data_IF_067093026894
#
_entry.id   IF_067093026894
#
_cell.length_a   1.000
_cell.length_b   1.000
_cell.length_c   1.000
_cell.angle_alpha   90.00
_cell.angle_beta   90.00
_cell.angle_gamma   90.00
#
_symmetry.space_group_name_H-M   'P 1'
#
loop_
_entity.id
_entity.type
_entity.pdbx_description
1 polymer ?
#
# COMPACT_ATOMS: atom_id res chain seq x y z
N UNK A 1 3.84 1.66 24.25
CA UNK A 1 3.54 0.70 24.30
C UNK A 1 4.57 -0.55 23.48
N UNK A 2 5.14 -2.05 23.64
CA UNK A 2 5.69 -2.63 22.87
C UNK A 2 5.24 -2.85 21.78
N UNK A 3 5.89 -3.03 20.78
CA UNK A 3 5.39 -3.67 19.75
C UNK A 3 4.65 -5.01 19.67
N UNK A 4 3.84 -5.99 19.29
CA UNK A 4 3.87 -7.17 19.41
C UNK A 4 5.16 -7.65 19.14
N UNK A 5 5.37 -8.98 19.51
CA UNK A 5 6.95 -9.82 18.89
C UNK A 5 6.79 -9.84 17.67
N UNK A 6 5.67 -9.72 16.57
CA UNK A 6 5.56 -10.21 14.98
C UNK A 6 5.09 -9.03 14.22
N UNK A 7 4.57 -7.66 14.36
CA UNK A 7 4.51 -6.35 14.05
C UNK A 7 6.24 -6.05 13.62
N UNK A 8 6.31 -5.87 12.39
CA UNK A 8 7.76 -5.68 11.67
C UNK A 8 7.56 -4.52 10.94
N UNK A 9 8.60 -3.84 10.69
CA UNK A 9 8.64 -2.42 9.99
C UNK A 9 9.27 -3.24 8.59
N UNK A 10 8.30 -2.93 7.55
CA UNK A 10 9.80 -3.74 6.79
C UNK A 10 10.48 -2.54 5.50
N UNK A 11 9.68 -1.15 5.83
CA UNK A 11 9.86 0.13 4.78
C UNK A 11 9.98 1.71 5.80
N UNK A 12 10.83 2.08 5.49
CA UNK A 12 10.60 4.20 6.20
C UNK A 12 9.56 4.21 5.67
N UNK A 13 8.39 5.24 5.82
CA UNK A 13 7.79 5.87 5.26
C UNK A 13 8.00 6.50 3.82
N UNK A 14 7.05 5.79 2.84
CA UNK A 14 6.72 6.32 1.34
C UNK A 14 5.94 7.36 1.44
N UNK A 15 6.55 8.70 0.59
CA UNK A 15 5.17 9.62 0.35
C UNK A 15 5.54 9.68 -1.32
N UNK A 16 4.22 10.23 -1.35
CA UNK A 16 4.19 10.66 -2.68
C UNK A 16 3.88 12.18 -3.17
N UNK A 17 3.80 12.43 -4.25
CA UNK A 17 4.65 13.72 -4.40
C UNK A 17 2.66 14.55 -4.91
N UNK A 18 1.65 13.41 -4.79
CA UNK A 18 0.20 14.01 -4.97
C UNK A 18 -0.42 13.26 -5.55
N UNK A 19 0.10 12.29 -6.34
CA UNK A 19 -0.33 10.92 -6.63
C UNK A 19 -0.80 10.10 -6.00
N UNK A 20 -1.52 8.73 -6.69
CA UNK A 20 -1.72 7.47 -6.22
C UNK A 20 -0.22 7.10 -5.79
N UNK A 21 0.02 6.33 -5.13
CA UNK A 21 1.33 5.28 -4.90
C UNK A 21 0.43 4.40 -5.88
N UNK A 22 1.86 3.19 -5.76
CA UNK A 22 1.67 1.53 -7.33
C UNK A 22 2.38 0.99 -6.24
N UNK A 23 1.94 -0.22 -6.42
CA UNK A 23 2.15 -1.72 -5.87
C UNK A 23 2.34 -2.74 -6.68
N UNK A 24 3.89 -3.18 -7.10
CA UNK A 24 3.88 -4.64 -8.13
C UNK A 24 4.74 -5.09 -7.25
N UNK A 25 5.13 -6.64 -8.52
CA UNK A 25 6.24 -7.31 -8.35
C UNK A 25 7.17 -6.08 -8.72
N UNK A 26 8.62 -6.58 -8.37
CA UNK A 26 9.79 -6.06 -9.02
C UNK A 26 10.52 -6.03 -10.58
N UNK A 27 9.49 -7.27 -11.00
CA UNK A 27 9.96 -7.76 -12.07
C UNK A 27 9.00 -7.13 -12.88
N UNK A 28 7.37 -7.05 -12.65
CA UNK A 28 6.50 -5.91 -13.07
C UNK A 28 6.89 -4.80 -13.46
N UNK A 29 7.40 -3.86 -12.75
CA UNK A 29 8.08 -2.66 -12.26
C UNK A 29 8.27 -1.64 -13.54
N UNK A 30 9.20 -2.79 -14.35
CA UNK A 30 10.10 -2.17 -15.63
C UNK A 30 8.87 -1.63 -16.98
N UNK A 31 7.43 -2.49 -16.53
CA UNK A 31 6.21 -2.19 -17.66
C UNK A 31 5.25 -0.50 -17.28
N UNK A 32 6.30 -0.36 -16.10
CA UNK A 32 5.71 1.06 -15.56
C UNK A 32 6.34 2.60 -15.80
N UNK A 33 5.76 3.40 -16.76
CA UNK A 33 6.47 4.44 -17.36
C UNK A 33 6.17 5.49 -16.62
N UNK A 34 5.12 5.82 -15.96
CA UNK A 34 4.78 6.81 -15.00
C UNK A 34 4.10 7.73 -15.76
N UNK A 35 4.73 9.02 -15.55
CA UNK A 35 3.74 10.35 -16.31
C UNK A 35 3.04 11.71 -16.26
N UNK A 36 2.77 11.98 -16.49
CA UNK A 36 1.91 14.19 -16.19
C UNK A 36 0.47 13.76 -16.62
N UNK A 37 -0.05 14.61 -15.75
CA UNK A 37 -1.66 14.74 -15.91
C UNK A 37 -2.10 14.76 -16.70
N UNK A 38 -1.08 16.00 -17.76
CA UNK A 38 -1.65 16.26 -19.06
C UNK A 38 -1.95 14.93 -20.26
N UNK A 39 -1.06 13.65 -19.84
CA UNK A 39 -1.09 13.51 -20.78
C UNK A 39 -1.73 12.19 -20.62
N UNK A 40 -2.94 11.56 -21.62
CA UNK A 40 -4.16 11.22 -21.55
C UNK A 40 -4.24 9.67 -21.45
N UNK A 41 -2.52 9.34 -21.86
CA UNK A 41 -2.22 8.14 -22.58
C UNK A 41 -0.91 7.69 -20.99
N UNK A 42 -0.69 8.87 -19.82
CA UNK A 42 -0.20 7.78 -19.30
C UNK A 42 -0.77 6.71 -18.12
N UNK A 43 0.44 6.32 -17.98
CA UNK A 43 0.26 5.35 -16.39
C UNK A 43 -0.10 6.15 -15.36
N UNK A 44 0.33 6.71 -15.23
CA UNK A 44 -0.27 8.08 -13.81
C UNK A 44 -1.49 8.54 -14.26
N UNK A 45 -1.64 9.24 -15.40
CA UNK A 45 -3.28 9.04 -15.31
C UNK A 45 -3.80 8.23 -15.26
N UNK A 46 -3.83 7.05 -15.71
CA UNK A 46 -4.04 5.78 -15.38
C UNK A 46 -4.64 5.45 -13.94
N UNK A 47 -4.13 5.60 -13.14
CA UNK A 47 -3.97 5.31 -11.83
C UNK A 47 -5.01 6.46 -10.86
N UNK A 48 -4.49 7.88 -11.46
CA UNK A 48 -4.91 8.96 -10.67
C UNK A 48 -6.76 9.05 -11.14
N UNK A 49 -7.38 7.79 -11.96
CA UNK A 49 -8.69 7.78 -12.47
C UNK A 49 -9.28 6.14 -11.79
N UNK A 50 -8.80 5.56 -11.12
CA UNK A 50 -8.93 4.74 -10.06
C UNK A 50 -9.56 5.32 -8.98
N UNK A 51 -10.83 4.78 -8.78
CA UNK A 51 -12.05 5.04 -7.54
C UNK A 51 -11.81 4.42 -6.42
N UNK A 52 -12.17 4.73 -5.30
CA UNK A 52 -11.98 4.10 -3.68
C UNK A 52 -10.79 4.28 -3.04
N UNK A 53 -10.30 3.33 -2.10
CA UNK A 53 -8.95 3.20 -1.31
C UNK A 53 -8.49 2.43 -2.09
N UNK A 54 -8.53 1.66 -2.64
CA UNK A 54 -7.80 0.58 -3.59
C UNK A 54 -8.15 0.09 -4.56
N UNK A 55 -7.41 0.13 -6.00
CA UNK A 55 -7.40 -0.57 -7.21
C UNK A 55 -6.49 -1.13 -7.83
N UNK A 56 -7.09 -1.70 -9.06
CA UNK A 56 -6.36 -2.30 -10.03
C UNK A 56 -5.78 -2.13 -11.08
N UNK A 57 -5.23 -2.07 -11.90
CA UNK A 57 -4.55 -1.58 -13.10
C UNK A 57 -4.18 -2.65 -14.22
N UNK A 58 -4.16 -2.74 -14.76
CA UNK A 58 -3.34 -3.87 -15.80
C UNK A 58 -2.59 -2.81 -16.49
N UNK A 59 -1.44 -3.04 -17.25
CA UNK A 59 -0.27 -2.30 -17.92
C UNK A 59 -0.17 -3.66 -18.42
N UNK A 60 0.27 -3.30 -19.80
CA UNK A 60 1.39 -4.54 -20.35
C UNK A 60 0.87 -6.36 -20.52
N UNK A 61 -0.40 -6.19 -19.79
CA UNK A 61 -0.17 -7.82 -18.95
C UNK A 61 0.03 -7.55 -17.28
N UNK A 62 0.79 -7.10 -17.12
CA UNK A 62 1.09 -6.88 -15.75
C UNK A 62 0.06 -6.41 -14.84
N UNK A 63 -0.39 -7.07 -13.27
CA UNK A 63 -1.04 -6.09 -12.43
C UNK A 63 -0.14 -5.25 -11.41
N UNK A 64 -0.93 -3.67 -11.47
CA UNK A 64 -0.38 -2.95 -10.31
C UNK A 64 -1.70 -2.63 -9.84
N UNK A 65 -1.25 -2.61 -8.57
CA UNK A 65 -2.16 -2.09 -7.17
C UNK A 65 -1.84 -0.72 -6.94
N UNK A 66 -2.89 0.05 -6.93
CA UNK A 66 -3.13 1.43 -7.03
C UNK A 66 -3.89 1.67 -5.54
N UNK A 67 -2.74 2.28 -4.69
CA UNK A 67 -3.44 2.78 -3.31
C UNK A 67 -3.28 4.72 -3.84
N UNK A 68 -4.97 4.26 -3.88
CA UNK A 68 -5.83 6.12 -4.22
C UNK A 68 -6.58 6.75 -3.23
N UNK A 69 -7.17 7.48 -3.71
CA UNK A 69 -8.21 8.87 -2.96
C UNK A 69 -7.12 9.71 -2.41
N UNK A 70 -6.30 9.55 -1.87
CA UNK A 70 -5.43 10.11 -1.24
C UNK A 70 -3.99 9.58 -1.08
N UNK A 71 -3.14 10.80 -1.45
CA UNK A 71 -1.64 10.73 -1.82
C UNK A 71 -1.32 10.40 -0.20
N UNK A 72 -1.60 9.45 1.09
CA UNK A 72 -1.44 9.15 2.39
C UNK A 72 -0.10 8.65 2.12
N UNK A 73 0.87 9.13 3.20
CA UNK A 73 2.19 8.76 3.72
C UNK A 73 2.04 7.33 4.02
N UNK A 74 2.39 6.16 2.99
CA UNK A 74 2.91 4.61 3.39
C UNK A 74 3.52 4.18 3.81
N UNK A 75 3.97 3.43 4.79
CA UNK A 75 4.58 2.12 5.20
C UNK A 75 4.52 1.05 5.27
N UNK A 76 5.32 0.00 4.89
CA UNK A 76 5.27 -1.31 4.58
C UNK A 76 5.37 -2.60 6.26
N UNK A 77 4.92 -3.16 6.41
CA UNK A 77 5.01 -3.80 7.32
C UNK A 77 5.14 -5.47 7.37
N UNK A 78 5.16 -6.02 8.16
CA UNK A 78 4.81 -7.59 7.91
C UNK A 78 4.14 -7.94 9.26
N UNK A 79 3.31 -8.79 9.42
CA UNK A 79 2.55 -9.45 10.81
C UNK A 79 2.71 -11.02 10.01
N UNK A 80 3.09 -11.83 10.97
CA UNK A 80 2.64 -13.24 10.91
C UNK A 80 2.95 -13.84 9.31
N UNK A 81 2.11 -13.80 9.19
CA UNK A 81 1.69 -14.69 7.14
C UNK A 81 1.35 -13.54 6.37
N UNK A 82 1.55 -12.50 7.06
CA UNK A 82 0.62 -11.39 5.99
C UNK A 82 1.36 -10.31 5.86
N UNK A 83 1.72 -9.43 4.67
CA UNK A 83 2.23 -8.22 4.61
C UNK A 83 0.88 -7.05 4.67
N UNK A 84 1.40 -6.24 5.65
CA UNK A 84 0.53 -4.67 5.32
C UNK A 84 1.30 -3.61 4.90
N UNK A 85 0.59 -3.03 4.33
CA UNK A 85 0.19 -1.08 4.14
C UNK A 85 -0.62 -0.54 5.11
N UNK A 86 0.18 0.47 5.52
CA UNK A 86 -0.10 1.14 6.65
C UNK A 86 0.13 2.84 6.03
N UNK A 87 -1.55 3.08 5.98
CA UNK A 87 -1.60 4.38 4.88
C UNK A 87 -2.40 5.42 5.99
N UNK A 88 -1.36 6.77 6.62
CA UNK A 88 -1.34 7.29 7.49
C UNK A 88 -3.04 8.55 6.66
N UNK A 89 -4.18 8.72 7.31
CA UNK A 89 -4.82 9.50 7.15
C UNK A 89 -4.83 10.68 8.29
N UNK A 90 -4.63 10.46 9.83
CA UNK A 90 -4.22 11.44 11.15
C UNK A 90 -4.05 10.99 12.23
N UNK A 91 -2.43 11.64 12.54
CA UNK A 91 -2.54 11.24 14.09
C UNK A 91 -1.20 12.13 14.34
N UNK A 92 -1.37 12.58 15.76
CA UNK A 92 -0.29 13.46 16.25
C UNK A 92 1.40 12.91 15.74
N UNK A 93 1.79 12.12 15.53
CA UNK A 93 3.36 11.32 15.26
C UNK A 93 2.77 9.83 15.08
N UNK A 94 4.48 9.62 14.14
CA UNK A 94 4.34 8.05 13.82
C UNK A 94 4.33 6.85 14.81
N UNK A 95 4.63 7.40 15.94
CA UNK A 95 5.10 6.18 17.42
C UNK A 95 3.25 6.29 17.61
N UNK A 96 2.94 7.43 17.56
CA UNK A 96 1.28 6.96 17.91
C UNK A 96 -0.13 6.07 17.02
N UNK A 97 0.47 6.51 15.51
CA UNK A 97 -0.37 5.39 14.55
C UNK A 97 0.40 4.48 14.47
N UNK A 98 1.61 4.12 14.45
CA UNK A 98 2.28 2.85 13.91
C UNK A 98 1.35 1.90 16.21
N UNK A 99 1.66 3.09 17.14
CA UNK A 99 1.29 1.69 18.39
C UNK A 99 0.02 1.53 17.91
N UNK A 100 -0.93 2.54 17.46
CA UNK A 100 -2.34 2.09 17.45
C UNK A 100 -2.79 1.04 15.82
N UNK A 101 -1.76 0.81 14.75
CA UNK A 101 -1.77 -0.37 14.00
C UNK A 101 -1.34 -1.44 14.26
N UNK A 102 -0.48 -1.01 15.51
CA UNK A 102 0.23 -2.60 16.30
C UNK A 102 -0.72 -3.11 17.04
N UNK A 103 -1.82 -2.27 17.54
CA UNK A 103 -2.92 -2.58 19.02
C UNK A 103 -3.89 -3.62 17.80
N UNK A 104 -4.60 -2.39 16.90
CA UNK A 104 -5.41 -3.12 15.88
C UNK A 104 -4.96 -5.12 14.95
N UNK A 105 -3.72 -4.82 14.89
CA UNK A 105 -3.03 -6.09 14.31
C UNK A 105 -3.15 -6.89 15.86
N UNK A 106 -3.36 -6.83 16.84
CA UNK A 106 -3.76 -7.86 18.31
C UNK A 106 -5.01 -8.02 18.59
N UNK A 107 -5.81 -7.16 18.00
CA UNK A 107 -7.07 -7.68 17.91
C UNK A 107 -8.17 -7.80 16.85
N UNK A 108 -7.04 -8.12 15.54
CA UNK A 108 -8.07 -8.03 14.38
C UNK A 108 -8.68 -9.34 14.49
N UNK A 109 -9.63 -9.42 13.81
CA UNK A 109 -10.43 -10.79 13.66
C UNK A 109 -10.81 -10.99 12.07
N UNK A 110 -10.10 -11.97 11.73
CA UNK A 110 -10.81 -12.88 10.15
C UNK A 110 -11.86 -12.18 9.54
N UNK A 111 -12.87 -12.12 10.08
CA UNK A 111 -14.66 -11.81 10.08
C UNK A 111 -15.03 -10.06 9.64
N UNK A 112 -13.73 -9.74 10.06
CA UNK A 112 -13.87 -7.58 9.73
C UNK A 112 -14.26 -7.81 8.77
N UNK A 113 -15.26 -7.13 8.03
CA UNK A 113 -15.81 -6.90 6.69
C UNK A 113 -14.63 -5.44 6.33
N UNK A 114 -13.83 -5.72 5.04
CA UNK A 114 -13.22 -4.44 4.16
C UNK A 114 -14.50 -3.30 3.65
N UNK A 115 -13.38 -2.51 3.87
CA UNK A 115 -14.20 -1.29 3.18
C UNK A 115 -14.01 -1.33 1.19
N UNK A 116 -13.05 -2.42 1.40
CA UNK A 116 -12.63 -2.49 -0.27
C UNK A 116 -12.29 -4.05 -0.26
N UNK A 117 -11.59 -4.56 -1.71
CA UNK A 117 -11.18 -5.86 -1.84
C UNK A 117 -10.84 -5.67 -3.58
N UNK A 118 -9.47 -6.05 -3.58
CA UNK A 118 -9.05 -6.31 -5.12
C UNK A 118 -8.73 -7.64 -5.09
N UNK A 119 -8.54 -8.19 -6.08
CA UNK A 119 -7.50 -9.39 -6.47
C UNK A 119 -6.85 -8.88 -6.97
N UNK A 120 -5.67 -9.43 -6.31
CA UNK A 120 -4.00 -9.36 -7.34
C UNK A 120 -3.52 -10.82 -7.28
N UNK A 121 -2.91 -11.25 -8.48
CA UNK A 121 -2.13 -12.58 -7.67
C UNK A 121 -0.52 -12.64 -7.36
N UNK A 122 -0.12 -12.49 -6.34
CA UNK A 122 1.08 -12.40 -5.93
C UNK A 122 1.57 -13.18 -5.61
N UNK A 123 3.18 -13.33 -6.03
CA UNK A 123 3.50 -14.49 -5.71
C UNK A 123 4.59 -13.90 -4.75
N UNK A 124 5.18 -14.89 -3.54
CA UNK A 124 6.26 -14.50 -2.75
C UNK A 124 7.36 -14.08 -4.02
N UNK A 125 8.05 -13.52 -2.71
CA UNK A 125 9.18 -12.62 -3.80
C UNK A 125 9.16 -10.68 -3.44
N UNK A 126 10.23 -10.14 -4.60
CA UNK A 126 10.32 -8.77 -4.24
C UNK A 126 9.22 -7.54 -4.71
N UNK A 127 8.54 -7.25 -3.59
CA UNK A 127 7.36 -6.41 -4.31
C UNK A 127 8.03 -4.81 -3.82
N UNK A 128 7.88 -4.06 -5.25
CA UNK A 128 8.20 -2.33 -4.83
C UNK A 128 6.71 -1.82 -4.67
N UNK A 129 6.70 -0.87 -3.99
CA UNK A 129 5.55 0.56 -4.17
C UNK A 129 6.81 1.85 -4.17
N UNK A 130 6.17 2.53 -5.19
CA UNK A 130 6.62 3.63 -5.32
C UNK A 130 5.30 4.69 -6.15
N UNK A 131 5.69 6.26 -6.40
CA UNK A 131 5.28 7.10 -6.65
C UNK A 131 4.97 7.12 -8.14
N UNK A 132 3.38 7.38 -8.34
CA UNK A 132 2.96 6.56 -10.12
C UNK A 132 3.58 7.61 -10.92
N UNK A 133 3.88 8.92 -10.84
CA UNK A 133 4.23 9.81 -11.91
C UNK A 133 5.70 9.43 -12.40
N UNK A 134 6.39 8.40 -11.44
CA UNK A 134 7.73 7.88 -11.85
C UNK A 134 8.06 6.34 -12.97
N UNK A 135 8.85 6.20 -13.48
CA UNK A 135 9.25 5.18 -13.79
C UNK A 135 9.05 4.47 -12.35
N UNK A 136 8.98 3.24 -12.92
CA UNK A 136 8.78 1.74 -11.88
C UNK A 136 10.31 1.36 -11.56
N UNK A 137 11.01 1.83 -12.01
CA UNK A 137 12.61 1.33 -11.96
C UNK A 137 13.45 2.39 -11.81
N UNK A 138 12.88 3.53 -11.26
CA UNK A 138 13.66 4.75 -11.09
C UNK A 138 13.92 4.83 -9.51
N UNK A 139 14.99 5.55 -8.75
CA UNK A 139 14.75 5.93 -7.42
C UNK A 139 14.42 7.04 -7.30
N UNK A 140 12.73 6.76 -6.67
CA UNK A 140 12.72 7.92 -6.14
C UNK A 140 11.66 7.80 -5.39
N UNK A 141 11.90 7.65 -3.79
CA UNK A 141 11.41 7.13 -2.62
C UNK A 141 10.50 6.67 -2.65
N UNK A 142 10.52 5.54 -3.17
CA UNK A 142 9.87 3.94 -3.00
C UNK A 142 10.24 3.54 -2.18
N UNK A 143 9.47 2.31 -1.86
CA UNK A 143 10.15 0.98 -0.85
C UNK A 143 10.30 -0.49 -1.65
N UNK A 144 11.32 -1.19 -1.80
CA UNK A 144 11.34 -2.66 -2.00
C UNK A 144 10.85 -3.28 -0.59
N UNK A 145 10.50 -4.26 -0.49
CA UNK A 145 10.31 -5.40 0.52
C UNK A 145 9.91 -6.98 -0.04
N UNK A 146 10.33 -7.49 0.70
CA UNK A 146 10.06 -8.81 0.17
C UNK A 146 8.81 -9.41 0.94
N UNK A 147 7.92 -10.47 0.20
CA UNK A 147 6.51 -11.16 1.03
C UNK A 147 7.24 -12.70 0.64
N UNK A 148 6.56 -13.51 2.05
CA UNK A 148 7.10 -14.58 1.93
C UNK A 148 6.03 -15.88 1.83
N UNK A 149 4.67 -14.72 1.74
CA UNK A 149 3.48 -16.12 1.10
C UNK A 149 3.08 -15.28 -0.01
N UNK A 150 1.87 -16.23 -0.80
CA UNK A 150 1.34 -15.91 -1.77
C UNK A 150 0.50 -14.93 -1.36
N UNK A 151 -0.21 -13.45 -1.77
CA UNK A 151 -1.19 -13.21 -2.02
C UNK A 151 -2.26 -13.09 -2.85
N UNK A 152 -3.30 -13.26 -2.78
CA UNK A 152 -4.65 -13.79 -4.14
C UNK A 152 -5.41 -12.27 -3.71
N UNK A 153 -5.84 -11.27 -2.91
CA UNK A 153 -6.14 -10.13 -2.94
C UNK A 153 -5.36 -8.99 -1.54
N UNK A 154 -6.38 -7.82 -1.99
CA UNK A 154 -5.85 -6.95 -1.24
C UNK A 154 -7.21 -6.84 -0.25
N UNK A 155 -6.85 -6.36 0.73
CA UNK A 155 -8.53 -6.06 1.90
C UNK A 155 -7.95 -4.42 2.71
N UNK A 156 -8.59 -3.41 2.29
CA UNK A 156 -8.52 -2.68 2.74
C UNK A 156 -9.22 -2.14 3.56
N UNK A 157 -8.88 -2.25 5.03
CA UNK A 157 -9.75 -1.68 5.95
C UNK A 157 -9.54 -0.27 6.84
N UNK A 158 -10.63 0.77 6.97
CA UNK A 158 -10.49 2.12 7.70
C UNK A 158 -10.61 1.53 9.21
N UNK A 159 -9.90 2.33 9.62
CA UNK A 159 -8.99 2.10 11.13
C UNK A 159 -9.01 3.91 11.73
N UNK A 160 -10.13 3.82 12.53
CA UNK A 160 -10.56 4.73 13.22
C UNK A 160 -10.07 4.73 14.64
N UNK A 161 -9.18 4.48 15.31
CA UNK A 161 -8.59 4.14 16.26
C UNK A 161 -9.11 4.37 17.76
N UNK A 162 -9.63 6.28 17.44
CA UNK A 162 -9.96 7.06 18.18
C UNK A 162 -10.06 8.47 17.81
N UNK A 163 -10.38 9.78 18.24
CA UNK A 163 -10.84 10.56 17.32
C UNK A 163 -9.78 11.74 17.14
N UNK A 164 -8.34 11.60 17.46
CA UNK A 164 -7.16 12.01 16.49
C UNK A 164 -6.44 10.76 16.18
N UNK A 165 -6.59 9.71 15.94
CA UNK A 165 -6.08 8.94 14.85
C UNK A 165 -6.54 7.62 14.14
N UNK A 166 -6.34 8.19 12.97
CA UNK A 166 -6.91 7.25 11.81
C UNK A 166 -6.30 6.72 10.53
N UNK A 167 -5.94 5.77 10.25
CA UNK A 167 -5.28 4.99 9.11
C UNK A 167 -5.93 3.88 8.34
N UNK A 168 -5.25 3.56 6.77
CA UNK A 168 -5.83 2.61 6.20
C UNK A 168 -5.40 1.54 6.22
N UNK A 169 -5.28 0.50 6.46
CA UNK A 169 -4.82 -0.79 6.14
C UNK A 169 -5.37 -1.96 5.05
N UNK A 170 -4.16 -1.85 4.02
CA UNK A 170 -3.96 -2.92 3.12
C UNK A 170 -3.28 -3.81 3.12
N UNK A 171 -4.18 -5.08 3.97
CA UNK A 171 -3.72 -6.18 3.87
C UNK A 171 -3.41 -7.42 2.69
N UNK A 172 -2.38 -7.72 2.24
CA UNK A 172 -2.26 -9.05 1.60
C UNK A 172 -2.61 -10.07 2.14
N UNK A 173 -3.42 -10.88 1.59
CA UNK A 173 -4.19 -11.98 1.73
C UNK A 173 -4.37 -13.13 0.31
#
# INVERSE_FOLDING_TARGET
>A
MSMPSKFRLLSDWIESNGGPLVLTSTQNAKAWRGGFWEDESSHYRAACNVKGWTGLILIEGHQFAVLNDLPLPTIAANVDDSTLLIRWLYAESDEELLGAAADWVSRFDSKSVPACEIELACRPGSLVIFDSAYDGTADHGGATFEIEYPAESIRTYMVEADEQTAFLVDRLV
#
